data_IF_489641306055
#
_entry.id   IF_489641306055
#
_cell.length_a   1.000
_cell.length_b   1.000
_cell.length_c   1.000
_cell.angle_alpha   90.00
_cell.angle_beta   90.00
_cell.angle_gamma   90.00
#
_symmetry.space_group_name_H-M   'P 1'
#
loop_
_entity.id
_entity.type
_entity.pdbx_description
1 polymer ?
#
# COMPACT_ATOMS: atom_id res chain seq x y z
N UNK A 1 13.34 12.68 -2.91
CA UNK A 1 13.84 11.09 -2.52
C UNK A 1 13.66 10.00 -3.12
N UNK A 2 14.52 9.60 -4.05
CA UNK A 2 13.50 8.45 -4.60
C UNK A 2 14.58 6.79 -4.39
N UNK A 3 14.32 6.80 -3.20
CA UNK A 3 14.29 5.89 -2.20
C UNK A 3 13.78 4.77 -2.31
N UNK A 4 13.98 3.65 -3.08
CA UNK A 4 13.20 2.41 -3.36
C UNK A 4 12.74 1.29 -1.80
N UNK A 5 11.50 0.99 -1.80
CA UNK A 5 11.16 0.42 -0.59
C UNK A 5 10.90 -0.82 -1.22
N UNK A 6 11.15 -2.37 -0.65
CA UNK A 6 11.26 -3.62 -0.81
C UNK A 6 10.43 -3.81 0.07
N UNK A 7 9.39 -4.88 0.04
CA UNK A 7 8.74 -5.99 1.04
C UNK A 7 9.07 -7.50 0.41
N UNK A 8 9.21 -8.20 1.23
CA UNK A 8 10.15 -9.48 0.99
C UNK A 8 9.66 -10.92 1.93
N UNK A 9 9.47 -11.55 2.01
CA UNK A 9 9.39 -12.64 2.85
C UNK A 9 10.81 -13.37 2.83
N UNK A 10 11.16 -13.33 4.18
CA UNK A 10 12.51 -14.34 4.33
C UNK A 10 12.09 -15.99 4.85
N UNK A 11 13.49 -16.14 4.87
CA UNK A 11 14.09 -18.03 4.65
C UNK A 11 12.59 -19.04 5.94
N UNK A 12 12.35 -18.00 6.70
CA UNK A 12 11.48 -18.17 7.72
C UNK A 12 10.13 -17.95 7.84
N UNK A 13 9.66 -17.27 6.25
CA UNK A 13 8.57 -17.48 5.92
C UNK A 13 7.63 -15.93 6.70
N UNK A 14 8.58 -15.43 7.12
CA UNK A 14 8.56 -13.49 7.74
C UNK A 14 8.86 -12.26 6.81
N UNK A 15 7.83 -11.77 6.90
CA UNK A 15 7.58 -10.21 6.08
C UNK A 15 9.19 -9.50 6.67
N UNK A 16 9.80 -8.72 5.66
CA UNK A 16 10.52 -7.46 6.03
C UNK A 16 10.33 -7.00 5.04
N UNK A 17 11.04 -5.83 5.15
CA UNK A 17 11.10 -4.50 4.64
C UNK A 17 12.89 -4.09 4.32
N UNK A 18 13.14 -3.59 3.17
CA UNK A 18 14.46 -3.05 3.31
C UNK A 18 14.11 -1.28 2.49
N UNK A 19 14.80 -0.87 2.53
CA UNK A 19 15.25 0.98 1.96
C UNK A 19 16.57 1.28 1.50
N UNK A 20 16.31 1.32 -0.34
CA UNK A 20 17.52 1.58 -0.74
C UNK A 20 17.43 2.57 -1.29
N UNK A 21 18.61 3.58 -1.28
CA UNK A 21 18.91 4.71 -1.49
C UNK A 21 19.23 4.32 -2.79
N UNK A 22 19.19 5.66 -4.15
CA UNK A 22 19.61 5.71 -5.62
C UNK A 22 20.73 5.21 -5.56
N UNK A 23 21.96 5.60 -4.93
CA UNK A 23 23.45 4.86 -5.03
C UNK A 23 23.34 3.26 -4.71
N UNK A 24 22.56 2.22 -4.35
CA UNK A 24 22.17 1.53 -4.25
C UNK A 24 22.53 1.00 -2.44
N UNK A 25 22.87 1.82 -1.48
CA UNK A 25 22.75 1.58 -0.40
C UNK A 25 21.75 1.43 0.76
N UNK A 26 21.66 0.39 1.51
CA UNK A 26 20.31 0.34 2.23
C UNK A 26 20.61 1.22 3.29
N UNK A 27 19.65 2.13 3.75
CA UNK A 27 19.07 3.30 4.37
C UNK A 27 18.26 2.95 5.46
N UNK A 28 17.76 2.24 5.28
CA UNK A 28 16.79 0.87 6.67
C UNK A 28 16.69 -0.05 6.12
N UNK A 29 16.10 -0.85 7.00
CA UNK A 29 16.01 -2.21 7.12
C UNK A 29 14.82 -3.00 7.63
N UNK A 30 13.94 -3.73 8.26
CA UNK A 30 13.34 -4.33 9.15
C UNK A 30 14.24 -5.02 10.28
N UNK A 31 13.81 -4.38 11.61
CA UNK A 31 14.34 -4.88 12.59
C UNK A 31 14.16 -6.21 13.44
N UNK A 32 12.90 -6.80 12.70
CA UNK A 32 12.20 -7.57 12.96
C UNK A 32 11.56 -8.80 11.95
N UNK A 33 11.63 -9.57 12.02
CA UNK A 33 10.26 -10.67 10.92
C UNK A 33 9.09 -10.53 11.59
N UNK A 34 7.93 -10.09 10.26
CA UNK A 34 6.67 -10.48 11.09
C UNK A 34 5.98 -11.72 10.35
N UNK A 35 4.70 -11.62 11.14
CA UNK A 35 3.86 -12.91 10.17
C UNK A 35 3.38 -12.58 9.42
N UNK A 36 2.68 -11.29 8.86
CA UNK A 36 2.03 -11.07 8.17
C UNK A 36 2.65 -9.81 7.64
N UNK A 37 2.12 -9.49 6.42
CA UNK A 37 2.88 -8.24 5.28
C UNK A 37 1.81 -7.04 6.16
N UNK A 38 0.96 -6.73 6.81
CA UNK A 38 0.21 -5.30 7.24
C UNK A 38 1.03 -4.83 8.52
N UNK A 39 1.14 -5.89 8.71
CA UNK A 39 2.53 -5.42 10.14
C UNK A 39 3.48 -4.84 9.71
N UNK A 40 4.44 -5.36 8.97
CA UNK A 40 5.35 -5.01 8.19
C UNK A 40 5.43 -3.80 7.77
N UNK A 41 4.42 -3.65 6.88
CA UNK A 41 3.82 -2.61 6.62
C UNK A 41 3.73 -1.08 7.24
N UNK A 42 3.29 -1.63 8.55
CA UNK A 42 2.83 -0.88 9.19
C UNK A 42 4.28 -0.21 10.31
N UNK A 43 5.38 -1.21 10.23
CA UNK A 43 6.82 -0.38 10.98
C UNK A 43 7.15 -0.08 9.58
N UNK A 44 7.57 -0.42 7.92
CA UNK A 44 7.84 0.66 7.10
C UNK A 44 7.32 1.45 7.69
N UNK A 45 6.29 1.81 7.69
CA UNK A 45 5.61 3.49 8.33
C UNK A 45 5.97 4.38 9.08
N UNK A 46 6.38 3.49 10.00
CA UNK A 46 7.09 4.13 11.32
C UNK A 46 8.07 4.77 10.85
N UNK A 47 9.16 3.98 9.79
CA UNK A 47 9.85 4.22 9.35
C UNK A 47 10.34 5.51 8.59
N UNK A 48 9.13 6.07 7.80
CA UNK A 48 9.17 6.92 7.05
C UNK A 48 8.75 6.42 5.22
N UNK A 49 8.02 4.93 5.41
CA UNK A 49 7.66 4.25 4.26
C UNK A 49 6.18 5.47 3.80
N UNK A 50 5.72 5.90 3.14
CA UNK A 50 4.64 6.12 2.84
C UNK A 50 4.02 5.31 2.05
N UNK A 51 2.97 4.79 2.42
CA UNK A 51 2.48 4.13 1.30
C UNK A 51 1.61 5.27 0.43
N UNK A 52 2.05 4.53 -1.03
CA UNK A 52 1.18 5.89 -1.88
C UNK A 52 0.41 6.18 -1.83
N UNK A 53 -1.10 5.47 -1.03
CA UNK A 53 -2.06 6.13 -0.60
C UNK A 53 -2.11 7.40 -0.25
N UNK A 54 -1.25 7.81 0.82
CA UNK A 54 -1.03 9.22 1.13
C UNK A 54 -0.81 10.28 0.45
N UNK A 55 -0.07 9.66 -0.95
CA UNK A 55 0.16 10.54 -2.38
C UNK A 55 -1.42 11.24 -2.11
N UNK A 56 -0.77 12.61 -3.31
CA UNK A 56 -1.76 13.08 -3.93
C UNK A 56 -2.73 11.62 -4.69
N UNK A 57 -2.02 10.91 -5.36
CA UNK A 57 -2.46 9.79 -6.10
C UNK A 57 -2.73 8.90 -5.76
N UNK A 58 -2.46 8.64 -4.44
CA UNK A 58 -3.13 7.53 -3.98
C UNK A 58 -5.15 7.85 -3.23
N UNK A 59 -4.64 9.29 -3.22
CA UNK A 59 -5.67 10.02 -2.19
C UNK A 59 -6.93 9.89 -3.79
N UNK A 60 -6.54 10.34 -4.38
CA UNK A 60 -7.40 10.37 -5.80
C UNK A 60 -7.99 9.29 -6.01
N UNK A 61 -7.07 7.84 -6.51
CA UNK A 61 -7.43 6.54 -6.49
C UNK A 61 -8.36 5.99 -5.15
N UNK A 62 -8.08 6.42 -4.02
CA UNK A 62 -9.31 6.14 -2.91
C UNK A 62 -10.56 6.65 -3.12
N UNK A 63 -10.51 8.13 -3.79
CA UNK A 63 -12.24 9.08 -3.90
C UNK A 63 -12.42 8.37 -5.51
N UNK A 64 -11.66 7.89 -6.15
CA UNK A 64 -12.16 7.40 -7.44
C UNK A 64 -12.80 6.13 -6.74
N UNK A 65 -12.69 5.36 -6.28
CA UNK A 65 -12.53 3.66 -6.14
C UNK A 65 -14.17 4.16 -5.23
N UNK A 66 -14.39 4.64 -4.57
CA UNK A 66 -16.07 5.24 -3.90
C UNK A 66 -16.94 5.56 -5.02
N UNK A 67 -16.60 6.70 -5.96
CA UNK A 67 -17.14 7.31 -6.63
C UNK A 67 -17.62 5.67 -7.74
N UNK A 68 -16.79 5.22 -8.13
CA UNK A 68 -17.15 3.62 -8.77
C UNK A 68 -17.87 3.06 -8.17
N UNK A 69 -18.03 3.00 -6.97
CA UNK A 69 -18.95 2.04 -5.43
C UNK A 69 -20.57 2.51 -5.85
N UNK A 70 -20.46 4.12 -5.82
CA UNK A 70 -21.74 4.69 -5.81
C UNK A 70 -22.48 4.53 -6.96
N UNK A 71 -21.84 4.52 -8.29
CA UNK A 71 -22.18 4.77 -9.59
C UNK A 71 -22.45 3.12 -9.72
N UNK A 72 -22.02 2.50 -9.56
CA UNK A 72 -22.26 0.73 -9.27
C UNK A 72 -23.84 0.50 -8.81
N UNK A 73 -23.56 1.07 -7.58
CA UNK A 73 -25.32 1.04 -6.52
C UNK A 73 -26.23 1.88 -7.45
N UNK A 74 -25.68 2.96 -8.33
CA UNK A 74 -27.14 3.71 -8.87
C UNK A 74 -27.69 3.18 -10.26
N UNK A 75 -26.46 2.57 -10.67
CA UNK A 75 -26.78 1.67 -12.18
C UNK A 75 -27.50 0.30 -11.80
N UNK A 76 -27.31 -0.57 -10.55
CA UNK A 76 -28.53 -1.59 -10.41
C UNK A 76 -29.55 -1.24 -9.89
N UNK A 77 -29.51 0.09 -9.31
CA UNK A 77 -30.48 0.27 -8.80
C UNK A 77 -31.52 1.37 -10.22
N UNK A 78 -30.95 1.82 -10.99
CA UNK A 78 -31.92 2.39 -11.74
C UNK A 78 -31.77 1.10 -13.37
N UNK A 79 -31.50 -0.44 -13.24
CA UNK A 79 -31.84 -1.30 -13.60
C UNK A 79 -33.29 -2.02 -12.79
N UNK A 80 -33.02 -2.07 -11.88
CA UNK A 80 -34.44 -2.78 -11.33
C UNK A 80 -35.29 -1.77 -11.25
N UNK A 81 -35.54 -0.76 -11.56
CA UNK A 81 -36.38 0.56 -12.03
C UNK A 81 -37.19 0.18 -13.56
N UNK A 82 -36.04 0.02 -14.34
CA UNK A 82 -36.56 0.00 -15.66
C UNK A 82 -36.97 -1.62 -16.06
N UNK A 83 -36.71 -3.08 -15.64
CA UNK A 83 -37.43 -3.72 -15.43
C UNK A 83 -38.52 -4.34 -14.81
#
# INVERSE_FOLDING_TARGET
MNDTWEFYEDVQAKWRWRRTAPNGNIVGASTEGYTNRADCEGNARRNGWTDDVLSQQGIDNMAQKELNKEQKELNEEQKELNE
#
